data_IF_718898903460
#
_entry.id   IF_718898903460
#
_cell.length_a   1.000
_cell.length_b   1.000
_cell.length_c   1.000
_cell.angle_alpha   90.00
_cell.angle_beta   90.00
_cell.angle_gamma   90.00
#
_symmetry.space_group_name_H-M   'P 1'
#
loop_
_entity.id
_entity.type
_entity.pdbx_description
1 polymer ?
#
# COMPACT_ATOMS: atom_id res chain seq x y z
N UNK A 1 -6.96 -27.83 0.54
CA UNK A 1 -8.33 -26.83 1.00
C UNK A 1 -9.71 -27.31 0.42
N UNK A 2 -10.57 -26.91 0.49
CA UNK A 2 -12.01 -27.51 -0.18
C UNK A 2 -12.46 -25.91 -0.37
N UNK A 3 -12.40 -24.98 0.26
CA UNK A 3 -12.75 -23.50 -0.13
C UNK A 3 -11.57 -22.08 -0.12
N UNK A 4 -11.91 -21.57 -0.96
CA UNK A 4 -11.27 -19.96 -0.75
C UNK A 4 -12.31 -19.10 -0.63
N UNK A 5 -12.04 -18.03 0.45
CA UNK A 5 -12.99 -16.93 0.69
C UNK A 5 -12.63 -15.81 -0.48
N UNK A 6 -13.71 -15.00 -1.04
CA UNK A 6 -12.97 -13.93 -2.07
C UNK A 6 -14.31 -12.86 -2.04
N UNK A 7 -14.41 -12.37 -3.30
CA UNK A 7 -15.50 -11.28 -3.04
C UNK A 7 -15.88 -11.23 -4.63
N UNK A 8 -16.84 -10.48 -4.82
CA UNK A 8 -17.35 -10.13 -6.14
C UNK A 8 -16.13 -9.81 -7.30
N UNK A 9 -14.99 -9.16 -6.61
CA UNK A 9 -14.03 -8.31 -7.33
C UNK A 9 -12.62 -8.74 -7.34
N UNK A 10 -12.62 -10.11 -6.10
CA UNK A 10 -11.03 -10.35 -6.16
C UNK A 10 -11.16 -11.60 -6.61
N UNK A 11 -12.22 -12.87 -6.21
CA UNK A 11 -13.19 -13.74 -6.99
C UNK A 11 -13.77 -13.94 -8.03
N UNK A 12 -14.10 -13.20 -9.04
CA UNK A 12 -15.48 -13.08 -9.72
C UNK A 12 -15.42 -15.26 -9.93
N UNK A 13 -17.12 -15.41 -10.08
CA UNK A 13 -17.74 -16.40 -10.15
C UNK A 13 -17.47 -17.01 -11.35
N UNK A 14 -17.10 -15.95 -12.23
CA UNK A 14 -16.59 -16.40 -13.85
C UNK A 14 -15.57 -17.07 -13.86
N UNK A 15 -14.29 -16.63 -13.16
CA UNK A 15 -13.31 -17.20 -12.67
C UNK A 15 -12.52 -18.35 -12.19
N UNK A 16 -13.96 -19.12 -11.39
CA UNK A 16 -14.20 -20.44 -10.63
C UNK A 16 -13.62 -21.30 -11.29
N UNK A 17 -13.44 -21.38 -12.53
CA UNK A 17 -12.71 -22.61 -13.09
C UNK A 17 -11.27 -22.47 -13.12
N UNK A 18 -10.35 -21.38 -12.65
CA UNK A 18 -8.97 -20.88 -12.25
C UNK A 18 -8.70 -21.69 -10.88
N UNK A 19 -9.47 -21.68 -10.06
CA UNK A 19 -9.29 -22.49 -8.48
C UNK A 19 -9.33 -23.79 -8.61
N UNK A 20 -8.61 -24.79 -7.55
CA UNK A 20 -9.04 -25.44 -7.43
C UNK A 20 -9.68 -25.92 -5.83
N UNK A 21 -10.40 -24.62 -5.64
CA UNK A 21 -11.16 -24.71 -4.39
C UNK A 21 -12.81 -24.32 -4.89
N UNK A 22 -13.73 -24.45 -4.02
CA UNK A 22 -14.91 -23.76 -4.38
C UNK A 22 -14.72 -22.52 -3.84
N UNK A 23 -15.52 -21.41 -4.55
CA UNK A 23 -15.17 -19.89 -3.70
C UNK A 23 -16.36 -20.01 -3.24
N UNK A 24 -16.50 -19.17 -1.76
CA UNK A 24 -17.16 -18.76 -0.78
C UNK A 24 -16.97 -17.02 -1.11
N UNK A 25 -18.18 -16.59 -1.67
CA UNK A 25 -18.03 -15.53 -2.24
C UNK A 25 -18.65 -14.25 -1.27
N UNK A 26 -17.78 -13.53 -0.41
CA UNK A 26 -18.77 -12.91 0.23
C UNK A 26 -19.77 -11.37 -0.22
N UNK A 27 -20.58 -10.95 0.21
CA UNK A 27 -21.32 -9.59 -0.77
C UNK A 27 -20.70 -8.55 -1.17
N UNK A 28 -19.60 -8.22 -0.23
CA UNK A 28 -18.60 -6.74 -0.08
C UNK A 28 -17.47 -6.72 -0.41
N UNK A 29 -16.90 -7.33 0.34
CA UNK A 29 -15.36 -7.31 0.43
C UNK A 29 -15.29 -9.04 1.53
N UNK A 30 -14.02 -10.00 0.47
CA UNK A 30 -13.76 -11.09 1.46
C UNK A 30 -12.73 -10.35 2.91
N UNK A 31 -12.16 -9.22 3.01
CA UNK A 31 -11.30 -9.12 4.09
C UNK A 31 -12.03 -8.67 5.62
N UNK A 32 -12.36 -8.98 6.31
CA UNK A 32 -13.15 -8.84 7.91
C UNK A 32 -12.45 -7.34 8.06
N UNK A 33 -13.30 -6.46 8.32
CA UNK A 33 -12.85 -5.11 8.71
C UNK A 33 -13.51 -4.99 10.27
N UNK A 34 -13.25 -4.59 11.01
CA UNK A 34 -13.81 -4.31 12.28
C UNK A 34 -13.87 -2.42 12.54
N UNK A 35 -15.23 -2.62 12.11
CA UNK A 35 -15.84 -1.11 12.50
C UNK A 35 -15.57 -0.53 13.89
N UNK A 36 -15.42 -1.22 14.85
CA UNK A 36 -15.53 -0.44 16.13
C UNK A 36 -13.77 -0.88 16.95
N UNK A 37 -12.80 -0.55 15.64
CA UNK A 37 -11.24 -0.49 15.47
C UNK A 37 -11.35 1.28 16.40
N UNK A 38 -10.39 1.06 17.19
CA UNK A 38 -10.11 2.08 17.78
C UNK A 38 -9.30 2.93 16.99
N UNK A 39 -10.36 4.75 16.42
CA UNK A 39 -9.00 5.50 15.81
C UNK A 39 -8.03 5.92 16.31
N UNK A 40 -7.25 6.54 15.67
CA UNK A 40 -5.64 6.55 16.40
C UNK A 40 -6.27 8.80 16.42
N UNK A 41 -5.56 8.99 17.81
CA UNK A 41 -5.95 10.44 17.50
C UNK A 41 -5.39 11.25 16.33
N UNK A 42 -6.21 12.58 16.12
CA UNK A 42 -5.74 13.53 14.80
C UNK A 42 -3.90 13.41 14.79
N UNK A 43 -3.26 13.45 14.09
CA UNK A 43 -1.97 14.35 13.82
C UNK A 43 -1.61 15.19 12.71
N UNK A 44 -0.66 16.00 13.40
CA UNK A 44 -0.60 17.33 12.13
C UNK A 44 0.42 16.68 11.58
N UNK A 45 0.42 17.19 10.32
CA UNK A 45 1.74 17.43 9.63
C UNK A 45 2.66 17.83 10.33
N UNK A 46 3.03 18.64 11.19
CA UNK A 46 4.23 19.24 11.99
C UNK A 46 4.45 17.96 12.56
N UNK A 47 3.58 17.22 13.64
CA UNK A 47 3.99 16.24 14.63
C UNK A 47 4.44 15.04 13.66
N UNK A 48 3.88 14.95 12.10
CA UNK A 48 4.71 13.57 11.40
C UNK A 48 5.99 14.60 10.76
N UNK A 49 6.70 15.59 10.84
CA UNK A 49 7.57 16.41 10.51
C UNK A 49 7.77 16.51 8.73
N UNK A 50 6.25 16.70 8.22
CA UNK A 50 6.11 16.83 7.07
C UNK A 50 5.91 18.12 6.59
N UNK A 51 6.23 18.69 5.46
CA UNK A 51 6.08 20.15 4.88
C UNK A 51 4.55 20.69 4.86
N UNK A 52 4.46 22.06 5.59
CA UNK A 52 2.95 22.22 5.73
C UNK A 52 1.94 22.35 4.03
N UNK A 53 2.65 23.19 2.96
CA UNK A 53 2.42 23.31 2.00
C UNK A 53 2.85 22.10 0.62
N UNK A 54 3.33 20.63 1.41
CA UNK A 54 3.91 19.91 0.23
C UNK A 54 2.63 19.02 -0.36
N UNK A 55 3.08 18.74 -1.20
CA UNK A 55 2.20 17.31 -1.92
C UNK A 55 2.39 16.08 -1.11
N UNK A 56 1.44 15.32 -0.71
CA UNK A 56 2.78 14.52 0.06
C UNK A 56 1.70 12.88 -0.57
N UNK A 57 2.76 12.58 -0.85
CA UNK A 57 2.66 11.08 -1.81
C UNK A 57 2.91 10.12 -0.46
N UNK A 58 1.83 9.03 -0.19
CA UNK A 58 1.58 8.34 0.39
C UNK A 58 2.20 7.05 0.21
N UNK A 59 3.32 5.86 0.66
CA UNK A 59 3.99 4.09 0.19
C UNK A 59 3.68 3.56 1.52
N UNK A 60 2.52 3.05 2.53
CA UNK A 60 2.44 2.34 3.54
C UNK A 60 2.70 0.80 3.13
N UNK A 61 3.08 0.58 1.93
CA UNK A 61 3.29 -0.75 1.67
C UNK A 61 4.53 -1.32 2.36
N UNK A 62 4.61 -2.50 2.70
CA UNK A 62 5.99 -3.24 2.90
C UNK A 62 7.28 -3.18 1.78
N UNK A 63 8.08 -2.66 2.23
CA UNK A 63 9.40 -2.84 1.35
C UNK A 63 9.34 -3.46 0.03
N UNK A 64 9.15 -5.02 0.55
CA UNK A 64 9.53 -5.82 -0.35
C UNK A 64 8.51 -5.89 -1.72
N UNK A 65 7.47 -4.95 -1.60
CA UNK A 65 6.63 -4.67 -2.47
C UNK A 65 6.99 -3.89 -3.64
N UNK A 66 7.98 -2.53 -3.27
CA UNK A 66 8.60 -1.37 -4.11
C UNK A 66 9.41 -1.99 -5.04
N UNK A 67 9.27 -2.64 -6.26
CA UNK A 67 10.38 -3.37 -7.38
C UNK A 67 11.08 -1.66 -7.95
N UNK A 68 12.43 -1.73 -8.36
CA UNK A 68 13.29 -1.12 -8.73
C UNK A 68 12.29 -0.30 -9.77
N UNK A 69 11.39 -0.33 -10.75
CA UNK A 69 10.48 -0.11 -11.86
C UNK A 69 9.24 0.82 -11.10
N UNK A 70 9.05 0.53 -9.75
CA UNK A 70 8.13 1.55 -9.12
C UNK A 70 8.46 2.38 -8.75
N UNK A 71 9.66 2.33 -8.20
CA UNK A 71 10.37 3.46 -7.29
C UNK A 71 10.85 4.03 -8.35
N UNK A 72 11.56 3.70 -9.83
CA UNK A 72 11.80 4.23 -10.92
C UNK A 72 10.73 6.09 -11.60
N UNK A 73 9.16 4.94 -11.19
CA UNK A 73 8.06 5.81 -11.55
C UNK A 73 7.90 6.91 -10.15
N UNK A 74 8.05 6.68 -9.26
CA UNK A 74 8.44 7.69 -7.97
C UNK A 74 9.13 8.42 -8.25
N UNK A 75 10.18 8.42 -8.49
CA UNK A 75 11.61 9.10 -8.59
C UNK A 75 10.87 10.72 -9.92
N UNK A 76 10.61 10.14 -11.09
CA UNK A 76 10.28 11.18 -12.05
C UNK A 76 9.30 11.50 -11.45
N UNK A 77 7.89 11.56 -10.71
CA UNK A 77 6.93 12.50 -10.31
C UNK A 77 7.51 13.33 -9.63
N UNK A 78 8.61 12.79 -8.26
CA UNK A 78 9.30 13.73 -7.56
C UNK A 78 10.12 14.84 -8.45
N UNK A 79 10.75 14.06 -9.49
CA UNK A 79 11.23 15.58 -10.15
C UNK A 79 10.07 16.30 -11.05
N UNK A 80 9.00 16.30 -11.24
CA UNK A 80 8.48 16.88 -11.94
C UNK A 80 7.15 17.91 -11.04
N UNK A 81 7.45 16.98 -9.90
CA UNK A 81 6.61 18.01 -8.92
C UNK A 81 7.65 18.06 -7.50
N UNK A 82 8.44 19.23 -7.52
CA UNK A 82 9.55 19.51 -6.86
C UNK A 82 9.02 19.65 -5.40
N UNK A 83 7.81 20.33 -4.59
CA UNK A 83 7.26 20.92 -3.90
C UNK A 83 6.45 19.20 -3.22
N UNK A 84 6.54 17.79 -3.90
CA UNK A 84 6.06 16.96 -3.30
C UNK A 84 7.40 16.11 -2.46
N UNK A 85 6.54 15.39 -1.41
CA UNK A 85 7.55 14.27 -0.78
C UNK A 85 7.13 13.25 -0.85
N UNK A 86 7.33 12.02 -0.68
CA UNK A 86 6.95 10.91 -0.82
C UNK A 86 7.51 10.32 0.95
N UNK A 87 6.39 9.61 1.27
CA UNK A 87 6.35 9.52 2.65
C UNK A 87 6.34 7.83 2.97
N UNK A 88 7.25 7.06 3.00
CA UNK A 88 7.47 5.49 3.26
C UNK A 88 7.22 5.23 4.69
N UNK A 89 7.17 3.94 4.61
CA UNK A 89 7.51 3.13 6.11
C UNK A 89 8.29 2.66 6.31
N UNK A 90 9.23 3.37 7.43
CA UNK A 90 10.86 2.14 7.46
C UNK A 90 10.28 1.31 8.86
N UNK A 91 10.47 -0.07 8.11
CA UNK A 91 9.14 -1.22 8.35
C UNK A 91 11.22 -1.78 9.01
N UNK A 92 12.63 -1.66 8.24
CA UNK A 92 13.17 -2.55 8.52
C UNK A 92 14.36 -1.44 8.38
N UNK A 93 15.61 -1.50 9.29
CA UNK A 93 16.84 -0.84 8.99
C UNK A 93 17.84 -1.03 8.27
N UNK A 94 17.53 -2.08 7.54
CA UNK A 94 17.94 -2.48 5.62
C UNK A 94 17.18 -1.71 4.72
N UNK A 95 16.09 -1.48 4.85
CA UNK A 95 15.17 -1.15 3.74
C UNK A 95 15.95 -0.04 3.36
N UNK A 96 15.89 1.50 4.54
CA UNK A 96 15.99 2.61 4.19
C UNK A 96 17.40 2.91 3.39
N UNK A 97 18.77 2.08 3.90
CA UNK A 97 19.61 2.60 2.71
C UNK A 97 19.60 2.01 1.59
N UNK A 98 19.17 0.82 1.33
CA UNK A 98 18.75 -0.17 0.52
C UNK A 98 17.77 1.34 -0.82
N UNK A 99 17.18 1.64 -0.35
CA UNK A 99 16.09 3.09 -1.01
C UNK A 99 16.84 3.74 -1.78
N UNK A 100 17.60 4.40 -0.17
CA UNK A 100 18.53 5.38 -0.95
C UNK A 100 19.65 5.27 -1.98
N UNK A 101 20.34 4.19 -1.74
CA UNK A 101 21.26 3.38 -2.17
C UNK A 101 20.88 3.44 -4.35
N UNK A 102 19.35 3.40 -4.42
CA UNK A 102 18.63 3.19 -5.58
C UNK A 102 17.96 4.24 -6.38
N UNK A 103 17.75 5.54 -5.30
CA UNK A 103 17.60 6.69 -5.89
C UNK A 103 18.90 7.80 -6.35
N UNK A 104 20.21 7.32 -5.46
CA UNK A 104 21.38 7.76 -6.17
C UNK A 104 21.84 7.33 -7.17
#
# INVERSE_FOLDING_TARGET
MDYIIGDPVVTPLAHAGHFAEKIAQMPVCYQPNDRQRPRPAPMSRADAGLPDDAVVLCGFNQAYKISSEVLDVWCELLRELPDAVLWLLDWHGQARPNLECEIT
#
